data_IF_640115979416
#
_entry.id   IF_640115979416
#
_cell.length_a   1.000
_cell.length_b   1.000
_cell.length_c   1.000
_cell.angle_alpha   90.00
_cell.angle_beta   90.00
_cell.angle_gamma   90.00
#
_symmetry.space_group_name_H-M   'P 1'
#
loop_
_entity.id
_entity.type
_entity.pdbx_description
1 polymer ?
#
# COMPACT_ATOMS: atom_id res chain seq x y z
N UNK A 1 -10.10 -32.72 -9.77
CA UNK A 1 -9.83 -31.64 -10.03
C UNK A 1 -10.11 -31.12 -9.11
N UNK A 2 -9.57 -29.96 -8.06
CA UNK A 2 -9.91 -29.35 -7.25
C UNK A 2 -10.65 -28.62 -7.42
N UNK A 3 -11.00 -27.37 -8.51
CA UNK A 3 -11.84 -26.49 -8.71
C UNK A 3 -10.97 -25.10 -8.19
N UNK A 4 -10.30 -25.59 -8.02
CA UNK A 4 -9.72 -23.70 -6.63
C UNK A 4 -9.22 -23.46 -8.02
N UNK A 5 -9.77 -21.84 -8.44
CA UNK A 5 -9.34 -20.46 -8.82
C UNK A 5 -7.69 -20.61 -8.39
N UNK A 6 -7.04 -20.34 -9.42
CA UNK A 6 -5.70 -19.99 -8.78
C UNK A 6 -5.54 -18.64 -8.29
N UNK A 7 -5.01 -18.71 -7.70
CA UNK A 7 -4.36 -17.72 -6.87
C UNK A 7 -4.23 -16.44 -7.44
N UNK A 8 -4.73 -14.78 -7.22
CA UNK A 8 -4.87 -13.69 -7.56
C UNK A 8 -3.67 -13.71 -8.14
N UNK A 9 -3.13 -13.85 -9.84
CA UNK A 9 -1.68 -13.22 -10.40
C UNK A 9 -1.14 -11.69 -10.26
N UNK A 10 -1.02 -11.66 -9.22
CA UNK A 10 -0.45 -9.81 -8.71
C UNK A 10 1.67 -10.23 -8.72
N UNK A 11 1.73 -8.54 -9.25
CA UNK A 11 3.33 -8.42 -8.50
C UNK A 11 3.54 -9.45 -7.48
N UNK A 12 4.74 -10.05 -7.27
CA UNK A 12 5.14 -10.26 -6.11
C UNK A 12 6.30 -8.70 -5.97
N UNK A 13 6.09 -8.56 -4.46
CA UNK A 13 6.31 -7.36 -4.15
C UNK A 13 7.64 -7.81 -3.50
N UNK A 14 8.92 -6.96 -3.15
CA UNK A 14 10.34 -7.91 -2.40
C UNK A 14 10.41 -6.59 -1.47
N UNK A 15 10.04 -7.09 0.07
CA UNK A 15 10.54 -6.26 1.02
C UNK A 15 11.71 -6.75 1.52
N UNK A 16 12.64 -5.57 2.01
CA UNK A 16 13.34 -4.93 2.75
C UNK A 16 13.71 -5.24 4.16
N UNK A 17 13.92 -6.10 4.91
CA UNK A 17 13.88 -5.88 6.36
C UNK A 17 15.22 -5.08 6.80
N UNK A 18 14.21 -4.08 7.78
CA UNK A 18 14.55 -2.69 7.99
C UNK A 18 15.88 -2.85 8.99
N UNK A 19 15.40 -4.13 9.63
CA UNK A 19 16.14 -4.72 11.11
C UNK A 19 17.33 -5.71 10.23
N UNK A 20 17.05 -6.46 9.58
CA UNK A 20 18.31 -7.42 9.36
C UNK A 20 18.75 -7.20 7.65
N UNK A 21 18.06 -6.51 6.45
CA UNK A 21 18.35 -5.96 5.22
C UNK A 21 18.18 -7.07 4.22
N UNK A 22 17.42 -8.51 5.23
CA UNK A 22 16.90 -9.30 4.22
C UNK A 22 15.95 -9.18 3.47
N UNK A 23 16.16 -9.51 1.90
CA UNK A 23 14.96 -9.46 1.17
C UNK A 23 13.78 -10.72 1.12
N UNK A 24 12.64 -9.85 1.35
CA UNK A 24 11.92 -11.11 1.43
C UNK A 24 10.71 -11.31 0.19
N UNK A 25 10.19 -12.08 -0.31
CA UNK A 25 8.86 -11.85 -1.17
C UNK A 25 8.07 -12.30 -1.17
N UNK A 26 6.83 -10.99 -1.37
CA UNK A 26 5.37 -10.91 -0.51
C UNK A 26 4.94 -11.13 -1.72
N UNK A 27 3.95 -12.42 -1.80
CA UNK A 27 2.46 -12.51 -2.66
C UNK A 27 1.41 -11.74 -2.19
N UNK A 28 0.43 -10.74 -3.27
CA UNK A 28 -0.77 -10.44 -2.75
C UNK A 28 -1.62 -11.59 -1.20
N UNK A 29 -1.58 -10.11 -0.31
CA UNK A 29 -2.47 -10.93 0.62
C UNK A 29 -3.48 -10.12 1.19
N UNK A 30 -4.33 -10.56 1.71
CA UNK A 30 -5.88 -9.91 2.95
C UNK A 30 -4.76 -10.17 4.12
N UNK A 31 -3.84 -11.03 4.36
CA UNK A 31 -3.68 -11.44 5.52
C UNK A 31 -2.61 -10.50 6.39
N UNK A 32 -2.63 -10.86 7.73
CA UNK A 32 -2.15 -9.58 8.87
C UNK A 32 -0.40 -9.67 8.04
N UNK A 33 0.11 -8.69 8.75
CA UNK A 33 1.30 -8.26 8.19
C UNK A 33 2.44 -9.29 7.97
N UNK A 34 3.07 -8.84 6.97
CA UNK A 34 4.53 -9.91 6.96
C UNK A 34 5.35 -9.74 7.60
N UNK A 35 6.48 -10.92 8.30
CA UNK A 35 7.49 -10.98 9.21
C UNK A 35 8.46 -11.29 8.29
N UNK A 36 9.53 -10.71 8.21
CA UNK A 36 11.17 -10.98 7.92
C UNK A 36 11.22 -12.68 8.45
N UNK A 37 11.30 -13.15 7.31
CA UNK A 37 11.73 -15.01 7.53
C UNK A 37 13.18 -15.42 7.66
N UNK A 38 14.26 -14.62 8.05
CA UNK A 38 15.40 -14.55 8.61
C UNK A 38 15.05 -13.50 10.09
N UNK A 39 14.74 -12.96 10.09
CA UNK A 39 14.67 -12.18 11.47
C UNK A 39 13.59 -12.32 12.25
N UNK A 40 12.57 -12.42 12.08
CA UNK A 40 11.15 -12.27 12.52
C UNK A 40 10.53 -11.32 12.71
N UNK A 41 11.27 -10.19 12.33
CA UNK A 41 10.12 -8.68 12.85
C UNK A 41 9.16 -8.21 11.24
N UNK A 42 8.40 -7.21 11.78
CA UNK A 42 7.55 -7.00 10.73
C UNK A 42 8.47 -6.19 9.62
N UNK A 43 7.94 -6.65 8.61
CA UNK A 43 8.44 -5.78 7.13
C UNK A 43 7.39 -4.59 6.97
N UNK A 44 8.17 -4.05 6.62
CA UNK A 44 8.30 -2.57 6.07
C UNK A 44 6.80 -3.07 4.59
N UNK A 45 5.57 -2.40 4.88
CA UNK A 45 4.91 -2.95 3.57
C UNK A 45 4.41 -2.08 2.60
N UNK A 46 4.97 -2.27 1.58
CA UNK A 46 4.81 -1.58 0.53
C UNK A 46 4.86 -2.44 -0.95
N UNK A 47 3.77 -2.23 -1.28
CA UNK A 47 3.29 -3.26 -2.39
C UNK A 47 2.70 -2.75 -3.43
N UNK A 48 2.78 -2.96 -4.79
CA UNK A 48 2.38 -3.02 -5.76
C UNK A 48 0.90 -3.75 -6.50
N UNK A 49 0.24 -3.06 -6.47
CA UNK A 49 -1.56 -3.61 -6.82
C UNK A 49 -2.36 -3.12 -8.50
N UNK A 50 -2.78 -4.21 -8.88
CA UNK A 50 -3.07 -4.35 -10.13
C UNK A 50 -4.92 -4.31 -9.49
N UNK A 51 -5.50 -4.73 -10.69
CA UNK A 51 -7.28 -4.50 -10.80
C UNK A 51 -7.46 -5.66 -10.34
N UNK A 52 -6.11 -6.89 -10.59
CA UNK A 52 -7.14 -8.49 -9.90
C UNK A 52 -6.61 -8.24 -8.77
N UNK A 53 -5.72 -7.88 -8.52
CA UNK A 53 -5.06 -7.57 -6.21
C UNK A 53 -6.08 -6.81 -5.39
N UNK A 54 -6.33 -5.61 -5.68
CA UNK A 54 -6.84 -4.35 -5.27
C UNK A 54 -7.61 -5.28 -4.53
N UNK A 55 -8.39 -6.14 -4.31
CA UNK A 55 -9.15 -6.15 -3.60
C UNK A 55 -8.40 -6.78 -2.36
N UNK A 56 -7.80 -7.93 -2.72
CA UNK A 56 -6.60 -8.84 -1.16
C UNK A 56 -5.87 -7.93 -0.56
N UNK A 57 -5.20 -6.89 -1.55
CA UNK A 57 -4.29 -6.26 -1.23
C UNK A 57 -4.75 -4.90 -0.05
N UNK A 58 -6.27 -4.48 -0.14
CA UNK A 58 -7.00 -3.52 0.73
C UNK A 58 -7.70 -3.97 1.67
N UNK A 59 -8.11 -5.14 1.80
CA UNK A 59 -8.39 -5.62 3.16
C UNK A 59 -7.44 -6.60 3.98
N UNK A 60 -6.18 -6.04 3.99
CA UNK A 60 -5.18 -6.24 5.26
C UNK A 60 -5.87 -5.62 6.56
N UNK A 61 -5.53 -6.27 7.40
CA UNK A 61 -5.77 -6.27 8.86
C UNK A 61 -5.42 -4.84 9.10
N UNK A 62 -4.24 -3.97 9.23
CA UNK A 62 -3.63 -3.02 9.27
C UNK A 62 -4.29 -1.81 8.48
N UNK A 63 -4.31 -0.53 9.00
CA UNK A 63 -4.75 0.63 8.54
C UNK A 63 -3.77 0.50 6.76
N UNK A 64 -4.54 0.81 5.65
CA UNK A 64 -4.34 0.48 3.96
C UNK A 64 -3.51 2.53 3.47
N UNK A 65 -2.85 2.67 3.01
CA UNK A 65 -3.13 3.80 2.16
C UNK A 65 -2.67 2.97 0.85
N UNK A 66 -3.56 3.79 0.22
CA UNK A 66 -3.52 3.12 -1.64
C UNK A 66 -3.03 4.46 -1.87
N UNK A 67 -1.88 4.33 -2.76
CA UNK A 67 -1.14 5.58 -3.71
C UNK A 67 -1.80 5.60 -4.89
N UNK A 68 -2.60 6.34 -5.43
CA UNK A 68 -2.79 6.21 -7.00
C UNK A 68 -2.00 7.04 -7.30
N UNK A 69 -1.02 6.53 -8.25
CA UNK A 69 0.12 7.22 -8.98
C UNK A 69 0.39 6.75 -10.19
N UNK A 70 1.59 7.88 -11.15
CA UNK A 70 1.55 7.48 -12.64
C UNK A 70 3.17 7.94 -12.73
N UNK A 71 4.29 7.39 -13.46
CA UNK A 71 5.28 7.45 -13.93
C UNK A 71 5.93 8.62 -14.45
N UNK A 72 5.03 9.86 -15.01
CA UNK A 72 4.96 10.68 -15.23
C UNK A 72 4.93 12.15 -14.57
N UNK A 73 4.13 11.28 -13.34
CA UNK A 73 3.84 12.72 -12.28
C UNK A 73 4.68 12.98 -11.43
N UNK A 74 5.37 14.07 -11.16
CA UNK A 74 6.08 14.50 -10.68
C UNK A 74 6.42 14.70 -8.86
N UNK A 75 4.94 15.34 -8.35
CA UNK A 75 4.19 15.58 -7.53
C UNK A 75 4.05 13.56 -6.68
N UNK A 76 3.98 13.18 -7.69
CA UNK A 76 4.33 11.59 -7.14
C UNK A 76 5.63 11.38 -6.34
N UNK A 77 6.55 11.47 -7.26
CA UNK A 77 7.51 11.55 -6.59
C UNK A 77 8.31 11.24 -5.60
N UNK A 78 7.49 12.57 -5.26
CA UNK A 78 8.05 13.41 -3.86
C UNK A 78 7.01 12.65 -2.97
N UNK A 79 5.86 11.76 -2.96
CA UNK A 79 5.25 11.79 -2.23
C UNK A 79 5.91 10.35 -1.87
N UNK A 80 5.98 9.42 -2.78
CA UNK A 80 6.38 8.03 -2.74
C UNK A 80 7.38 7.81 -1.45
N UNK A 81 8.28 8.57 -1.56
CA UNK A 81 9.52 8.11 -0.44
C UNK A 81 8.81 8.25 0.85
N UNK A 82 8.27 9.50 0.94
CA UNK A 82 7.43 9.76 2.07
C UNK A 82 6.41 8.49 2.64
N UNK A 83 5.88 7.86 1.80
CA UNK A 83 5.01 6.67 2.24
C UNK A 83 5.91 5.64 2.56
N UNK A 84 6.91 5.44 1.81
CA UNK A 84 7.81 4.14 2.58
C UNK A 84 8.63 4.07 3.51
N UNK A 85 9.09 5.62 4.03
CA UNK A 85 9.32 6.05 4.95
C UNK A 85 8.27 5.66 6.44
N UNK A 86 7.26 6.16 6.07
CA UNK A 86 5.75 5.72 7.30
C UNK A 86 5.92 4.42 7.27
N UNK A 87 5.53 3.54 6.25
CA UNK A 87 5.75 2.16 6.20
C UNK A 87 6.52 1.44 6.80
N UNK A 88 7.47 1.65 6.77
CA UNK A 88 8.85 1.56 7.60
C UNK A 88 9.12 1.91 9.26
N UNK A 89 8.44 2.97 9.61
CA UNK A 89 8.35 3.37 10.86
C UNK A 89 7.13 2.82 11.49
N UNK A 90 6.20 2.29 10.88
CA UNK A 90 4.89 1.67 11.54
C UNK A 90 4.97 0.22 10.83
N UNK A 91 5.91 -0.21 10.52
CA UNK A 91 5.83 -1.88 10.55
C UNK A 91 5.23 -2.65 11.18
N UNK A 92 4.11 -2.68 10.73
CA UNK A 92 3.00 -4.01 11.03
C UNK A 92 1.50 -3.45 11.54
N UNK A 93 1.80 -1.91 11.39
CA UNK A 93 0.78 -1.63 11.57
C UNK A 93 0.11 -0.65 10.12
N UNK A 94 0.64 -1.00 9.11
CA UNK A 94 0.40 0.25 8.24
C UNK A 94 0.91 -0.25 6.84
N UNK A 95 0.25 -0.79 6.18
CA UNK A 95 0.32 -0.91 4.79
C UNK A 95 -0.02 0.22 3.57
N UNK A 96 1.16 0.38 2.63
CA UNK A 96 1.37 1.35 1.83
C UNK A 96 1.05 0.45 0.58
N UNK A 97 -0.14 0.50 -0.33
CA UNK A 97 -0.52 -0.50 -1.83
C UNK A 97 -0.42 0.52 -2.90
N UNK A 98 0.29 0.43 -3.92
CA UNK A 98 0.48 1.49 -4.87
C UNK A 98 0.00 1.32 -6.07
N UNK A 99 -0.70 1.85 -6.74
CA UNK A 99 -1.58 1.84 -7.85
C UNK A 99 -0.74 2.71 -9.01
N UNK A 100 -0.49 2.36 -9.97
CA UNK A 100 -0.03 2.73 -11.38
C UNK A 100 -1.69 2.92 -12.54
N UNK A 101 -1.94 4.46 -12.33
CA UNK A 101 -3.35 4.82 -12.75
C UNK A 101 -3.09 4.22 -14.34
N UNK A 102 -2.25 4.20 -14.84
CA UNK A 102 -1.92 4.43 -16.11
C UNK A 102 -2.60 2.61 -16.58
N UNK A 103 -1.25 2.17 -15.64
CA UNK A 103 -1.69 0.40 -16.17
C UNK A 103 -3.22 -0.16 -15.35
N UNK A 104 -3.48 0.67 -14.62
CA UNK A 104 -5.13 0.20 -13.87
C UNK A 104 -6.14 1.39 -14.28
N UNK A 105 -6.74 1.93 -15.22
CA UNK A 105 -7.80 2.49 -15.66
C UNK A 105 -8.73 2.39 -14.82
N UNK A 106 -9.51 1.16 -14.79
CA UNK A 106 -10.91 0.68 -13.90
C UNK A 106 -10.40 1.23 -12.83
N UNK A 107 -9.23 1.23 -12.19
CA UNK A 107 -9.14 1.46 -10.54
C UNK A 107 -9.07 3.37 -10.41
N UNK A 108 -8.23 3.89 -11.50
CA UNK A 108 -8.49 5.06 -11.77
C UNK A 108 -9.89 6.17 -11.88
N UNK A 109 -10.67 5.26 -12.15
CA UNK A 109 -12.21 5.37 -12.73
C UNK A 109 -12.72 5.48 -11.57
N UNK A 110 -12.91 4.37 -10.66
CA UNK A 110 -13.69 3.78 -9.29
C UNK A 110 -13.44 4.76 -8.31
N UNK A 111 -12.03 5.32 -8.24
CA UNK A 111 -12.06 5.99 -7.07
C UNK A 111 -11.53 7.65 -7.48
N UNK A 112 -12.04 7.58 -8.59
CA UNK A 112 -12.15 9.15 -9.51
C UNK A 112 -11.00 10.22 -9.29
N UNK A 113 -9.71 9.27 -9.69
CA UNK A 113 -8.07 9.61 -9.32
C UNK A 113 -7.46 10.50 -10.43
N UNK A 114 -8.53 12.04 -10.92
CA UNK A 114 -8.13 12.94 -11.72
C UNK A 114 -7.31 13.78 -11.77
N UNK A 115 -7.23 13.78 -10.52
CA UNK A 115 -5.50 14.64 -9.77
C UNK A 115 -5.07 13.52 -8.75
N UNK A 116 -3.80 13.21 -9.44
CA UNK A 116 -2.65 12.55 -8.72
C UNK A 116 -0.96 13.40 -8.15
N UNK A 117 -1.10 13.15 -7.09
CA UNK A 117 -1.52 12.06 -6.38
C UNK A 117 -2.70 12.00 -5.52
N UNK A 118 -3.61 10.63 -5.14
CA UNK A 118 -4.29 10.65 -5.02
C UNK A 118 -3.94 9.01 -3.72
N UNK A 119 -3.97 9.79 -2.21
CA UNK A 119 -4.01 8.66 -1.29
C UNK A 119 -5.55 8.53 -0.75
N UNK A 120 -5.49 7.30 -0.69
CA UNK A 120 -7.10 6.96 0.18
C UNK A 120 -6.31 6.37 1.12
N UNK A 121 -6.61 6.37 2.65
CA UNK A 121 -7.40 5.87 3.80
C UNK A 121 -8.02 4.66 3.92
N UNK A 122 -7.87 3.28 4.12
CA UNK A 122 -8.45 2.06 3.79
C UNK A 122 -8.94 1.25 5.17
N UNK A 123 -10.00 0.76 5.30
CA UNK A 123 -9.87 0.03 6.53
C UNK A 123 -10.93 -0.64 6.23
N UNK A 124 -10.70 -2.31 6.48
CA UNK A 124 -11.06 -3.29 6.24
C UNK A 124 -12.06 -3.28 4.62
N UNK A 125 -11.19 -2.45 3.77
CA UNK A 125 -11.65 -2.37 2.38
C UNK A 125 -12.51 -1.31 1.61
N UNK A 126 -12.81 -0.05 3.27
CA UNK A 126 -13.58 0.78 3.10
C UNK A 126 -12.84 2.39 3.00
N UNK A 127 -12.80 3.45 2.26
CA UNK A 127 -11.97 4.51 2.24
C UNK A 127 -12.79 4.99 3.50
N UNK A 128 -11.96 5.58 4.38
CA UNK A 128 -11.74 6.58 5.65
C UNK A 128 -11.96 7.66 5.39
N UNK A 129 -10.35 8.34 4.40
CA UNK A 129 -9.94 9.18 4.28
C UNK A 129 -9.54 9.71 2.83
N UNK A 130 -9.46 10.58 2.27
CA UNK A 130 -8.85 11.10 0.80
C UNK A 130 -7.69 12.19 1.02
N UNK A 131 -7.06 12.08 0.47
CA UNK A 131 -5.97 12.80 0.31
C UNK A 131 -5.43 13.43 -1.10
N UNK A 132 -5.81 14.01 -1.81
CA UNK A 132 -5.13 14.73 -3.09
C UNK A 132 -4.27 15.84 -2.70
N UNK A 133 -3.38 15.16 -3.57
CA UNK A 133 -2.07 16.44 -3.98
C UNK A 133 -0.81 15.78 -2.73
N UNK A 134 0.73 16.42 -2.91
CA UNK A 134 1.82 16.22 -2.48
C UNK A 134 1.77 17.03 -1.40
N UNK A 135 1.10 15.99 -0.30
CA UNK A 135 1.34 17.04 1.41
C UNK A 135 2.90 16.51 1.43
N UNK A 136 3.73 17.51 2.63
CA UNK A 136 4.90 16.98 3.62
C UNK A 136 4.70 15.97 3.98
N UNK A 137 5.75 15.18 4.79
CA UNK A 137 5.47 13.86 5.97
C UNK A 137 4.68 14.34 6.65
N UNK A 138 4.79 15.98 7.40
CA UNK A 138 4.00 16.07 8.85
C UNK A 138 2.62 16.34 8.61
N UNK A 139 2.08 16.76 7.78
CA UNK A 139 0.63 16.87 7.11
C UNK A 139 0.17 15.44 6.80
N UNK A 140 1.13 14.56 5.97
CA UNK A 140 0.59 13.49 5.76
C UNK A 140 0.31 13.03 7.02
N UNK A 141 1.05 12.38 7.82
CA UNK A 141 0.93 11.89 9.44
C UNK A 141 -0.34 12.41 10.18
N UNK A 142 0.01 14.19 10.07
CA UNK A 142 -1.83 14.23 10.33
C UNK A 142 -2.91 13.87 10.37
N UNK A 143 -3.17 13.33 8.79
CA UNK A 143 -4.31 12.70 7.76
C UNK A 143 -4.05 11.12 8.08
N UNK A 144 -3.20 10.48 8.14
CA UNK A 144 -2.75 9.17 8.45
C UNK A 144 -2.77 8.42 9.44
N UNK A 145 -2.06 9.19 10.50
CA UNK A 145 -2.00 8.54 12.06
C UNK A 145 -3.23 8.45 12.80
N UNK A 146 -4.03 9.02 12.41
CA UNK A 146 -5.23 8.90 13.83
C UNK A 146 -6.12 7.46 13.19
N UNK A 147 -5.33 7.07 12.23
CA UNK A 147 -6.38 5.58 11.54
C UNK A 147 -5.34 4.60 12.15
N UNK A 148 -4.21 5.11 11.94
CA UNK A 148 -3.27 3.60 12.29
C UNK A 148 -3.00 3.96 13.82
N UNK A 149 -2.93 4.74 14.75
CA UNK A 149 -2.99 4.66 16.27
C UNK A 149 -4.01 4.02 16.99
N UNK A 150 -5.32 3.80 15.91
CA UNK A 150 -6.52 3.27 16.39
C UNK A 150 -7.02 2.08 15.91
N UNK A 151 -5.95 1.70 14.95
CA UNK A 151 -6.00 0.21 14.53
C UNK A 151 -5.65 -0.76 15.61
#
# INVERSE_FOLDING_TARGET
>A
MTGEAPPARGPISILTCANCGARNRIAPSDRGAPHCGTCGKPLPWVVDANESTFEVETKAAPTVVVDLWAPWCGPCRFVSPILEELAREHAGRLKVVKVNVDENPGLSRRYDAMSIPTMLVMRGGKVEDRIVGALPKPALWTRIGPFVKAA
#
